data_IF_309859478571
#
_entry.id   IF_309859478571
#
_cell.length_a   1.000
_cell.length_b   1.000
_cell.length_c   1.000
_cell.angle_alpha   90.00
_cell.angle_beta   90.00
_cell.angle_gamma   90.00
#
_symmetry.space_group_name_H-M   'P 1'
#
loop_
_entity.id
_entity.type
_entity.pdbx_description
1 polymer ?
#
# COMPACT_ATOMS: atom_id res chain seq x y z
N UNK A 1 -4.38 14.86 -10.27
CA UNK A 1 -5.14 13.05 -9.95
C UNK A 1 -3.60 12.34 -9.84
N UNK A 2 -4.04 11.36 -8.67
CA UNK A 2 -3.13 10.47 -8.22
C UNK A 2 -2.84 9.18 -9.27
N UNK A 3 -1.80 8.67 -10.37
CA UNK A 3 -2.05 7.82 -11.21
C UNK A 3 -0.92 6.84 -10.63
N UNK A 4 -2.36 5.42 -10.05
CA UNK A 4 -1.21 4.21 -9.57
C UNK A 4 -1.04 3.64 -10.48
N UNK A 5 0.32 3.02 -10.40
CA UNK A 5 0.63 2.08 -11.39
C UNK A 5 0.10 0.80 -11.54
N UNK A 6 -0.30 -0.03 -12.66
CA UNK A 6 -1.08 -0.52 -13.17
C UNK A 6 -0.72 -1.86 -12.02
N UNK A 7 0.91 -1.87 -11.54
CA UNK A 7 1.32 -3.00 -11.43
C UNK A 7 1.32 -3.29 -9.71
N UNK A 8 1.20 -1.60 -9.38
CA UNK A 8 0.55 -1.89 -7.91
C UNK A 8 -1.01 -2.39 -8.01
N UNK A 9 -2.17 -2.06 -8.63
CA UNK A 9 -3.59 -2.19 -8.24
C UNK A 9 -3.22 -3.78 -8.54
N UNK A 10 -2.63 -4.28 -9.36
CA UNK A 10 -2.70 -6.01 -9.89
C UNK A 10 -2.44 -6.19 -8.90
N UNK A 11 -1.19 -5.83 -7.85
CA UNK A 11 -0.43 -6.55 -7.02
C UNK A 11 -1.32 -6.59 -5.53
N UNK A 12 -2.09 -5.51 -5.55
CA UNK A 12 -2.98 -5.30 -4.43
C UNK A 12 -4.27 -6.12 -4.32
N UNK A 13 -5.14 -6.04 -5.85
CA UNK A 13 -5.81 -7.43 -5.58
C UNK A 13 -5.51 -8.99 -5.50
N UNK A 14 -4.20 -9.46 -6.53
CA UNK A 14 -3.87 -10.18 -5.88
C UNK A 14 -3.39 -10.85 -4.50
N UNK A 15 -3.48 -9.71 -3.68
CA UNK A 15 -3.42 -10.12 -2.13
C UNK A 15 -4.80 -9.29 -1.44
N UNK A 16 -5.60 -9.40 -1.96
CA UNK A 16 -6.94 -9.31 -1.38
C UNK A 16 -7.52 -7.82 -0.89
N UNK A 17 -6.45 -6.88 -1.37
CA UNK A 17 -6.37 -5.87 -1.46
C UNK A 17 -7.70 -4.76 -2.43
N UNK A 18 -8.87 -3.88 -1.68
CA UNK A 18 -9.28 -3.45 -2.57
C UNK A 18 -9.23 -1.70 -2.53
N UNK A 19 -8.34 -1.23 -2.02
CA UNK A 19 -8.24 0.07 -2.05
C UNK A 19 -6.20 0.52 -1.79
N UNK A 20 -6.07 1.49 -2.88
CA UNK A 20 -5.10 1.62 -2.44
C UNK A 20 -4.70 3.08 -2.58
N UNK A 21 -3.45 3.88 -1.51
CA UNK A 21 -3.58 5.35 -2.06
C UNK A 21 -2.09 5.76 -1.86
N UNK A 22 -1.59 6.71 -2.52
CA UNK A 22 0.02 6.94 -2.57
C UNK A 22 0.27 7.02 -0.96
N UNK A 23 1.04 7.23 -0.27
CA UNK A 23 1.49 7.69 0.85
C UNK A 23 2.72 8.22 0.70
N UNK A 24 3.67 8.17 0.13
CA UNK A 24 4.73 9.28 -0.22
C UNK A 24 6.03 8.35 -0.17
N UNK A 25 7.00 8.65 -0.70
CA UNK A 25 8.62 8.03 -0.63
C UNK A 25 9.40 7.78 0.49
N UNK A 26 10.21 6.40 0.54
CA UNK A 26 11.02 6.12 1.56
C UNK A 26 12.13 5.87 0.64
N UNK A 27 12.77 6.34 0.48
CA UNK A 27 14.69 5.71 -0.18
C UNK A 27 14.58 5.42 -1.62
N UNK A 28 13.86 6.33 -1.89
CA UNK A 28 13.50 6.60 -3.43
C UNK A 28 13.02 5.26 -4.08
N UNK A 29 11.93 4.82 -3.09
CA UNK A 29 10.79 3.92 -3.74
C UNK A 29 9.91 4.68 -3.55
N UNK A 30 8.68 4.63 -3.95
CA UNK A 30 7.47 5.28 -4.07
C UNK A 30 6.32 4.29 -3.31
N UNK A 31 5.91 4.62 -1.40
CA UNK A 31 5.00 3.72 -1.11
C UNK A 31 3.36 3.83 -1.33
N UNK A 32 2.97 2.88 -1.21
CA UNK A 32 1.26 2.72 -1.46
C UNK A 32 0.53 2.40 -0.45
N UNK A 33 -0.26 3.16 0.53
CA UNK A 33 -1.02 2.10 1.44
C UNK A 33 -1.66 1.26 1.05
N UNK A 34 -2.16 -0.05 1.29
CA UNK A 34 -3.27 -0.48 0.53
C UNK A 34 -4.34 -1.40 2.09
N UNK A 35 -5.71 -1.40 1.58
CA UNK A 35 -6.91 -1.97 2.60
C UNK A 35 -7.49 -2.50 1.75
N UNK A 36 -8.34 -2.87 3.18
CA UNK A 36 -10.05 -3.69 2.16
C UNK A 36 -10.89 -2.65 2.81
N UNK A 37 -11.40 -2.30 2.19
CA UNK A 37 -12.92 -1.64 2.22
C UNK A 37 -14.24 -1.75 2.40
N UNK A 38 -15.07 -1.98 2.86
CA UNK A 38 -16.53 -2.36 2.63
C UNK A 38 -17.16 -1.84 1.35
N UNK A 39 -18.42 -2.56 1.05
CA UNK A 39 -19.20 -1.71 -0.34
C UNK A 39 -19.72 -0.27 -0.02
N UNK A 40 -19.76 0.02 1.75
CA UNK A 40 -19.42 1.41 1.47
C UNK A 40 -18.51 2.59 1.86
N UNK A 41 -17.34 2.12 1.42
CA UNK A 41 -16.06 2.69 1.19
C UNK A 41 -15.33 2.51 2.23
N UNK A 42 -16.20 2.26 3.93
CA UNK A 42 -15.47 2.31 5.30
C UNK A 42 -14.36 0.80 5.11
N UNK A 43 -12.93 1.86 5.40
CA UNK A 43 -12.48 0.90 6.02
C UNK A 43 -12.51 -0.61 6.91
N UNK A 44 -11.93 -1.86 6.74
CA UNK A 44 -11.75 -2.68 7.77
C UNK A 44 -11.03 -2.55 8.51
N UNK A 45 -11.65 -2.88 10.24
CA UNK A 45 -9.90 -2.71 11.16
C UNK A 45 -9.07 -4.42 10.71
N UNK A 46 -7.74 -4.22 10.47
CA UNK A 46 -6.80 -4.85 9.79
C UNK A 46 -5.82 -5.36 10.71
N UNK A 47 -5.26 -4.29 12.08
CA UNK A 47 -4.28 -3.97 12.38
C UNK A 47 -3.03 -3.11 12.38
N UNK A 48 -2.03 -3.69 11.80
CA UNK A 48 -1.06 -2.93 11.52
C UNK A 48 -1.23 -2.45 9.46
N UNK A 49 -0.25 -1.84 9.55
CA UNK A 49 -0.85 -1.25 7.87
C UNK A 49 -0.23 -1.63 7.60
N UNK A 50 -0.35 -2.30 6.18
CA UNK A 50 0.39 -2.45 4.91
C UNK A 50 0.72 -1.70 3.66
N UNK A 51 1.73 -1.59 2.96
CA UNK A 51 2.20 -1.10 2.25
C UNK A 51 2.92 -1.68 1.15
N UNK A 52 2.63 -1.46 -0.28
CA UNK A 52 3.62 -2.05 -1.21
C UNK A 52 4.65 -0.85 -1.18
N UNK A 53 5.81 -1.02 -1.76
CA UNK A 53 6.65 0.03 -2.38
C UNK A 53 6.76 -0.32 -3.57
N UNK A 54 7.06 0.56 -4.41
CA UNK A 54 7.56 0.31 -5.75
C UNK A 54 8.76 1.22 -5.83
N UNK A 55 9.96 0.39 -6.74
CA UNK A 55 11.40 1.15 -6.89
C UNK A 55 12.01 -0.05 -8.16
N UNK A 56 12.35 0.84 -9.11
CA UNK A 56 12.62 0.24 -10.29
C UNK A 56 12.51 -0.91 -11.03
N UNK A 57 10.79 -0.63 -11.05
CA UNK A 57 9.77 -1.92 -11.57
C UNK A 57 9.44 -2.81 -10.98
N UNK A 58 10.05 -3.06 -9.66
CA UNK A 58 9.84 -4.00 -8.80
C UNK A 58 8.81 -3.42 -7.48
N UNK A 59 7.99 -4.32 -7.19
CA UNK A 59 6.96 -4.19 -5.70
C UNK A 59 7.49 -4.85 -5.18
N UNK A 60 7.37 -4.34 -3.63
CA UNK A 60 7.58 -4.95 -2.37
C UNK A 60 6.62 -4.55 -1.45
N UNK A 61 6.24 -6.36 -1.01
CA UNK A 61 4.89 -5.82 0.24
C UNK A 61 6.03 -5.70 1.77
N UNK A 62 5.15 -5.10 2.26
CA UNK A 62 5.88 -4.41 3.67
C UNK A 62 4.53 -4.24 4.57
N UNK A 63 4.29 -5.13 5.81
CA UNK A 63 3.63 -5.52 6.11
C UNK A 63 4.35 -6.41 8.35
N UNK A 64 3.06 -6.00 9.17
CA UNK A 64 3.17 -5.88 9.78
C UNK A 64 3.73 -4.83 10.95
N UNK A 65 4.35 -5.18 11.67
CA UNK A 65 5.99 -4.18 12.15
C UNK A 65 6.80 -3.30 11.23
N UNK A 66 6.95 -4.21 10.05
CA UNK A 66 7.71 -3.02 8.91
C UNK A 66 6.59 -2.15 8.22
N UNK A 67 5.79 -2.25 8.28
CA UNK A 67 4.56 -1.59 7.59
C UNK A 67 4.07 -0.42 8.85
N UNK A 68 3.94 -0.52 9.82
CA UNK A 68 4.06 0.53 10.61
C UNK A 68 5.47 1.16 10.98
N UNK A 69 6.84 0.72 10.78
CA UNK A 69 7.93 1.61 10.90
C UNK A 69 7.70 2.40 9.98
N UNK A 70 7.48 2.19 8.88
CA UNK A 70 7.48 3.01 7.68
C UNK A 70 6.69 3.46 7.40
N UNK A 71 5.53 3.38 8.46
CA UNK A 71 4.31 4.95 8.58
C UNK A 71 5.04 5.64 9.28
N UNK A 72 5.77 5.38 10.45
CA UNK A 72 6.81 6.46 10.63
C UNK A 72 7.46 7.46 10.05
N UNK A 73 8.13 6.62 9.39
CA UNK A 73 9.14 7.31 8.19
C UNK A 73 8.08 8.17 7.02
N UNK A 74 7.33 7.87 6.75
CA UNK A 74 6.46 8.97 5.63
C UNK A 74 5.95 10.24 6.69
#
# INVERSE_FOLDING_TARGET
>A
MNNIPDIILTTARKNGFNSVTFSGEVDGAKAYGVSVVDKDGNPTPQGLPTFLLLKDGKVTMVSGREGLDLLFKL
#
